data_IF_726201836524
#
_entry.id   IF_726201836524
#
_cell.length_a   1.000
_cell.length_b   1.000
_cell.length_c   1.000
_cell.angle_alpha   90.00
_cell.angle_beta   90.00
_cell.angle_gamma   90.00
#
_symmetry.space_group_name_H-M   'P 1'
#
loop_
_entity.id
_entity.type
_entity.pdbx_description
1 polymer ?
#
# COMPACT_ATOMS: atom_id res chain seq x y z
N UNK A 1 -0.21 -0.23 -22.77
CA UNK A 1 -0.95 0.28 -22.05
C UNK A 1 -1.67 -1.28 -21.80
N UNK A 2 -1.53 -2.36 -21.03
CA UNK A 2 -2.28 -3.34 -20.62
C UNK A 2 -2.02 -3.78 -18.65
N UNK A 3 -0.74 -3.81 -18.25
CA UNK A 3 -0.26 -4.38 -17.48
C UNK A 3 -0.89 -4.40 -16.03
N UNK A 4 -1.46 -3.14 -16.00
CA UNK A 4 -1.88 -2.52 -14.78
C UNK A 4 -3.23 -3.10 -14.26
N UNK A 5 -4.09 -3.60 -15.05
CA UNK A 5 -5.07 -4.03 -14.36
C UNK A 5 -4.87 -5.56 -14.13
N UNK A 6 -4.38 -6.28 -14.30
CA UNK A 6 -4.34 -7.88 -14.08
C UNK A 6 -3.89 -8.04 -12.68
N UNK A 7 -2.92 -7.12 -12.03
CA UNK A 7 -2.29 -6.96 -10.34
C UNK A 7 -3.31 -6.94 -9.42
N UNK A 8 -4.74 -5.74 -9.82
CA UNK A 8 -5.56 -5.28 -8.78
C UNK A 8 -6.51 -7.05 -9.07
N UNK A 9 -6.53 -7.59 -10.42
CA UNK A 9 -7.42 -8.56 -10.42
C UNK A 9 -6.95 -10.06 -9.66
N UNK A 10 -5.51 -10.12 -10.15
CA UNK A 10 -4.64 -11.24 -9.24
C UNK A 10 -5.24 -11.55 -7.47
N UNK A 11 -5.07 -10.05 -6.86
CA UNK A 11 -5.07 -9.60 -5.84
C UNK A 11 -6.52 -9.83 -5.11
N UNK A 12 -7.90 -9.41 -6.30
CA UNK A 12 -9.20 -9.98 -6.07
C UNK A 12 -9.37 -11.12 -6.33
N UNK A 13 -8.64 -11.88 -6.82
CA UNK A 13 -8.78 -13.38 -7.36
C UNK A 13 -7.99 -14.46 -6.44
N UNK A 14 -6.98 -13.68 -5.28
CA UNK A 14 -6.59 -14.29 -4.31
C UNK A 14 -7.21 -13.63 -3.04
N UNK A 15 -8.35 -13.11 -3.20
CA UNK A 15 -9.17 -12.87 -2.33
C UNK A 15 -10.31 -13.55 -2.20
N UNK A 16 -10.90 -14.43 -3.39
CA UNK A 16 -11.97 -14.63 -3.50
C UNK A 16 -11.37 -16.78 -3.40
N UNK A 17 -10.26 -16.89 -3.89
CA UNK A 17 -9.81 -18.47 -3.31
C UNK A 17 -9.60 -18.52 -2.46
N UNK A 18 -9.18 -17.54 -1.37
CA UNK A 18 -9.10 -18.22 0.02
C UNK A 18 -10.99 -17.79 -0.01
N UNK A 19 -11.80 -16.99 0.04
CA UNK A 19 -12.89 -17.58 0.01
C UNK A 19 -13.57 -18.65 -0.81
N UNK A 20 -13.31 -18.87 -1.62
CA UNK A 20 -13.41 -20.32 -2.34
C UNK A 20 -13.02 -21.50 -2.31
N UNK A 21 -12.23 -21.39 -1.23
CA UNK A 21 -11.22 -22.62 -0.57
C UNK A 21 -12.32 -23.17 0.46
N UNK A 22 -12.90 -22.31 0.81
CA UNK A 22 -13.97 -22.69 1.99
C UNK A 22 -15.10 -23.78 1.23
N UNK A 23 -15.37 -24.07 0.19
CA UNK A 23 -16.54 -24.75 0.04
C UNK A 23 -15.58 -26.01 -1.05
N UNK A 24 -14.98 -26.45 -0.72
CA UNK A 24 -13.83 -28.00 -0.77
C UNK A 24 -15.00 -28.93 0.13
N UNK A 25 -16.14 -29.45 -0.29
CA UNK A 25 -16.43 -30.70 0.14
C UNK A 25 -15.46 -31.50 -0.47
N UNK A 26 -14.56 -32.10 -0.06
CA UNK A 26 -14.02 -33.76 -0.15
C UNK A 26 -14.76 -34.96 0.09
N UNK A 27 -15.22 -35.37 -1.08
CA UNK A 27 -15.70 -36.24 -0.75
C UNK A 27 -15.03 -37.62 -0.27
N UNK A 28 -14.98 -38.74 0.00
CA UNK A 28 -13.74 -39.72 1.38
C UNK A 28 -13.63 -40.44 0.28
N UNK A 29 -11.99 -41.06 0.85
CA UNK A 29 -11.71 -42.31 0.74
C UNK A 29 -10.88 -42.89 -0.25
N UNK A 30 -9.26 -43.07 -0.12
CA UNK A 30 -8.06 -44.05 -1.18
C UNK A 30 -7.60 -44.62 -0.17
N UNK A 31 -7.93 -45.51 0.25
CA UNK A 31 -6.90 -46.87 0.53
C UNK A 31 -6.13 -46.38 2.11
N UNK A 32 -6.09 -46.94 3.17
CA UNK A 32 -5.14 -48.11 3.86
C UNK A 32 -4.07 -47.26 4.26
N UNK A 33 -3.79 -46.24 4.42
CA UNK A 33 -2.41 -45.20 4.83
C UNK A 33 -2.94 -43.85 5.79
N UNK A 34 -2.82 -44.09 7.39
CA UNK A 34 -3.19 -42.95 7.82
C UNK A 34 -2.52 -41.53 7.37
N UNK A 35 -3.44 -40.81 6.26
CA UNK A 35 -3.28 -39.71 6.32
C UNK A 35 -4.46 -39.00 7.19
N UNK A 36 -4.57 -38.67 7.91
CA UNK A 36 -5.50 -38.20 8.84
C UNK A 36 -5.42 -36.67 8.35
N UNK A 37 -6.11 -36.23 7.40
CA UNK A 37 -6.83 -35.41 6.58
C UNK A 37 -7.07 -34.32 8.19
N UNK A 38 -6.79 -33.80 8.70
CA UNK A 38 -6.58 -32.83 9.90
C UNK A 38 -8.34 -32.25 9.42
N UNK A 39 -8.88 -32.11 9.29
CA UNK A 39 -10.18 -31.09 8.90
C UNK A 39 -10.65 -29.94 9.80
N UNK A 40 -9.75 -28.65 8.87
CA UNK A 40 -10.21 -27.35 9.60
C UNK A 40 -11.46 -27.35 10.65
N UNK A 41 -11.15 -26.83 11.97
CA UNK A 41 -12.07 -26.43 12.77
C UNK A 41 -12.50 -24.88 12.24
N UNK A 42 -13.30 -24.53 12.86
CA UNK A 42 -14.00 -22.82 12.36
C UNK A 42 -12.78 -21.91 13.10
N UNK A 43 -12.05 -22.25 14.25
CA UNK A 43 -10.73 -21.70 14.85
C UNK A 43 -9.56 -21.64 14.17
N UNK A 44 -9.56 -22.81 13.50
CA UNK A 44 -8.40 -22.88 12.44
C UNK A 44 -8.24 -22.36 11.26
N UNK A 45 -9.79 -22.15 10.79
CA UNK A 45 -10.29 -21.40 9.48
C UNK A 45 -10.38 -19.52 10.03
N UNK A 46 -11.06 -19.14 10.84
CA UNK A 46 -10.62 -17.79 11.42
C UNK A 46 -8.98 -17.66 11.70
N UNK A 47 -8.15 -17.75 12.24
CA UNK A 47 -6.56 -18.09 12.55
C UNK A 47 -6.52 -17.57 10.87
N UNK A 48 -6.53 -18.61 10.02
CA UNK A 48 -5.85 -18.42 8.93
C UNK A 48 -6.30 -17.50 7.82
N UNK A 49 -7.32 -16.91 8.60
CA UNK A 49 -8.03 -16.10 7.83
C UNK A 49 -7.66 -14.61 8.04
N UNK A 50 -7.75 -14.59 9.54
CA UNK A 50 -7.26 -13.25 10.25
C UNK A 50 -5.53 -13.18 9.56
N UNK A 51 -4.99 -13.89 9.95
CA UNK A 51 -3.29 -13.79 9.74
C UNK A 51 -3.11 -13.60 8.04
N UNK A 52 -4.16 -13.91 7.10
CA UNK A 52 -4.18 -13.64 5.94
C UNK A 52 -4.19 -12.73 5.58
N UNK A 53 -5.43 -11.70 6.13
CA UNK A 53 -5.63 -10.42 5.87
C UNK A 53 -4.55 -9.54 6.45
N UNK A 54 -4.19 -10.02 7.60
CA UNK A 54 -2.85 -8.90 8.35
C UNK A 54 -1.72 -9.08 7.01
N UNK A 55 -1.72 -10.13 6.60
CA UNK A 55 0.01 -10.39 5.84
C UNK A 55 -0.83 -9.40 4.00
N UNK A 56 -2.14 -9.72 3.69
CA UNK A 56 -2.44 -8.82 2.85
C UNK A 56 -2.13 -7.61 2.51
N UNK A 57 -2.81 -7.04 4.00
CA UNK A 57 -2.45 -5.59 4.35
C UNK A 57 -0.87 -5.31 3.74
N UNK A 58 -0.05 -5.91 4.66
CA UNK A 58 1.06 -5.26 4.77
C UNK A 58 1.66 -5.49 3.60
N UNK A 59 1.46 -6.55 2.13
CA UNK A 59 1.57 -6.88 1.33
C UNK A 59 1.29 -5.56 0.27
N UNK A 60 0.48 -5.03 0.45
CA UNK A 60 -0.50 -3.89 -0.52
C UNK A 60 0.36 -2.95 -0.08
N UNK A 61 0.53 -2.18 1.37
CA UNK A 61 1.53 -1.11 1.63
C UNK A 61 2.48 -1.40 1.39
N UNK A 62 3.38 -2.50 1.05
CA UNK A 62 4.86 -3.07 0.71
C UNK A 62 4.66 -2.54 -1.02
N UNK A 63 4.05 -3.29 -1.88
CA UNK A 63 3.72 -3.26 -3.26
C UNK A 63 3.85 -1.68 -3.51
N UNK A 64 2.44 -1.00 -3.04
CA UNK A 64 2.02 0.13 -3.45
C UNK A 64 3.43 1.41 -3.36
N UNK A 65 4.49 1.15 -1.88
CA UNK A 65 5.47 1.94 -1.96
C UNK A 65 6.28 1.53 -3.19
N UNK A 66 6.50 0.52 -3.47
CA UNK A 66 7.56 0.19 -4.43
C UNK A 66 6.96 0.43 -5.95
N UNK A 67 5.92 0.52 -5.85
CA UNK A 67 4.90 1.17 -7.15
C UNK A 67 5.39 2.51 -7.37
N UNK A 68 4.87 3.61 -6.22
CA UNK A 68 5.18 4.91 -6.10
C UNK A 68 6.59 5.17 -6.33
N UNK A 69 7.80 4.67 -6.14
CA UNK A 69 8.69 5.11 -5.90
C UNK A 69 9.06 4.56 -7.09
N UNK A 70 9.01 3.64 -8.30
CA UNK A 70 8.91 3.83 -9.62
C UNK A 70 8.61 4.80 -10.46
N UNK A 71 7.42 4.80 -10.14
CA UNK A 71 6.53 6.41 -10.96
C UNK A 71 7.19 7.58 -10.84
N UNK A 72 8.19 7.62 -9.46
CA UNK A 72 8.78 8.83 -9.00
C UNK A 72 10.55 8.87 -9.89
N UNK A 73 10.57 7.30 -10.09
CA UNK A 73 12.46 7.34 -10.88
C UNK A 73 11.83 7.59 -12.67
N UNK A 74 10.67 7.31 -13.02
CA UNK A 74 10.16 8.02 -14.44
C UNK A 74 9.79 9.00 -14.13
N UNK A 75 9.39 9.78 -13.44
CA UNK A 75 8.96 11.39 -13.22
C UNK A 75 10.95 12.19 -13.55
N UNK A 76 11.47 11.59 -12.43
CA UNK A 76 13.00 11.86 -12.61
C UNK A 76 13.51 11.57 -13.80
N UNK A 77 13.29 10.92 -14.63
CA UNK A 77 14.13 10.85 -16.05
C UNK A 77 13.49 12.00 -16.92
N UNK A 78 12.34 11.99 -17.16
CA UNK A 78 11.53 13.01 -17.83
C UNK A 78 12.35 14.11 -17.56
N UNK A 79 12.08 14.52 -16.02
CA UNK A 79 12.54 16.26 -15.63
C UNK A 79 14.02 15.86 -16.22
N UNK A 80 15.33 15.32 -16.20
CA UNK A 80 16.63 15.40 -16.47
C UNK A 80 16.25 15.80 -18.10
N UNK A 81 15.32 14.87 -18.81
CA UNK A 81 15.18 15.21 -20.19
C UNK A 81 14.71 16.63 -20.57
N UNK A 82 13.96 17.47 -19.82
CA UNK A 82 13.39 18.56 -19.87
C UNK A 82 15.00 19.44 -19.27
N UNK A 83 15.05 19.56 -18.21
CA UNK A 83 16.61 19.89 -17.71
C UNK A 83 17.75 20.05 -19.01
N UNK A 84 17.86 18.69 -19.60
CA UNK A 84 18.79 18.87 -20.68
C UNK A 84 18.82 19.32 -22.03
N UNK A 85 17.33 19.25 -22.24
CA UNK A 85 16.49 20.44 -23.48
C UNK A 85 16.83 21.71 -23.48
N UNK A 86 16.08 22.09 -22.05
CA UNK A 86 16.41 24.16 -21.66
C UNK A 86 17.93 24.11 -21.40
N UNK A 87 18.77 23.18 -21.16
CA UNK A 87 20.14 23.81 -21.03
C UNK A 87 21.08 23.86 -22.64
N UNK A 88 20.81 22.95 -23.36
CA UNK A 88 21.05 22.78 -24.69
C UNK A 88 20.45 23.61 -25.78
N UNK A 89 18.97 23.59 -25.97
CA UNK A 89 18.41 24.27 -26.96
C UNK A 89 18.57 26.12 -26.40
N UNK A 90 18.45 26.43 -25.65
CA UNK A 90 17.85 27.77 -24.51
C UNK A 90 18.86 28.66 -23.80
N UNK A 91 20.25 27.47 -22.99
CA UNK A 91 21.13 28.20 -22.75
C UNK A 91 20.68 28.61 -21.22
N UNK A 92 19.62 27.61 -20.52
CA UNK A 92 19.05 28.02 -19.23
C UNK A 92 19.76 27.58 -18.06
N UNK A 93 19.84 27.88 -17.31
CA UNK A 93 20.67 26.82 -16.42
C UNK A 93 19.52 26.21 -15.34
N UNK A 94 19.74 24.89 -15.21
CA UNK A 94 18.31 23.76 -14.39
C UNK A 94 19.29 23.65 -13.76
N UNK A 95 20.43 23.32 -13.10
CA UNK A 95 20.82 23.14 -12.10
C UNK A 95 19.47 22.88 -10.79
N UNK A 96 19.22 23.76 -10.17
CA UNK A 96 18.46 23.67 -9.44
C UNK A 96 17.07 22.17 -9.62
N UNK A 97 16.21 22.10 -11.11
CA UNK A 97 15.66 21.19 -11.83
C UNK A 97 16.09 19.91 -11.64
N UNK A 98 17.49 19.71 -11.85
CA UNK A 98 18.04 18.46 -11.23
C UNK A 98 18.70 18.46 -10.60
N UNK A 99 18.98 19.03 -9.52
CA UNK A 99 19.01 18.79 -8.25
C UNK A 99 17.70 18.10 -7.10
N UNK A 100 16.69 18.95 -7.57
CA UNK A 100 14.69 18.34 -7.53
C UNK A 100 14.75 17.07 -8.02
N UNK A 101 14.85 17.06 -9.06
CA UNK A 101 14.67 15.32 -9.79
C UNK A 101 15.43 14.23 -9.21
N UNK A 102 17.21 14.57 -8.59
CA UNK A 102 17.60 13.79 -7.75
C UNK A 102 17.23 13.72 -6.67
N UNK A 103 16.65 14.15 -6.09
CA UNK A 103 16.38 14.29 -4.53
C UNK A 103 14.38 13.40 -4.79
N UNK A 104 13.91 13.89 -6.06
CA UNK A 104 12.21 13.69 -6.03
C UNK A 104 11.84 11.98 -5.42
N UNK A 105 12.75 10.98 -6.53
CA UNK A 105 12.64 9.53 -5.86
C UNK A 105 12.69 9.20 -4.67
N UNK A 106 13.60 9.60 -3.81
CA UNK A 106 14.30 9.67 -2.08
C UNK A 106 13.07 10.03 -1.29
N UNK A 107 12.22 11.24 -1.63
CA UNK A 107 11.65 11.56 -0.78
C UNK A 107 10.84 10.91 -0.90
N UNK A 108 9.84 10.67 -2.29
CA UNK A 108 8.90 9.55 -2.33
C UNK A 108 8.71 8.19 -1.61
N UNK A 109 10.50 7.81 -2.00
CA UNK A 109 10.03 6.40 -1.36
C UNK A 109 10.32 6.53 0.30
N UNK A 110 10.53 7.66 0.96
CA UNK A 110 10.67 7.70 2.28
C UNK A 110 9.57 7.73 2.90
N UNK A 111 8.61 8.91 2.08
CA UNK A 111 7.05 8.86 2.63
C UNK A 111 6.56 8.06 2.95
N UNK A 112 6.66 7.04 1.43
CA UNK A 112 5.66 5.85 1.36
C UNK A 112 5.93 4.79 2.23
N UNK A 113 7.54 4.71 2.14
CA UNK A 113 7.90 3.62 3.02
C UNK A 113 7.16 3.76 4.76
N UNK A 114 7.01 4.98 5.47
CA UNK A 114 6.85 5.32 6.62
C UNK A 114 5.21 4.84 6.58
N UNK A 115 4.33 5.14 5.52
CA UNK A 115 2.70 5.15 5.17
C UNK A 115 2.82 3.58 5.09
N UNK A 116 3.77 2.76 4.28
CA UNK A 116 3.62 1.15 3.99
C UNK A 116 3.66 0.46 5.57
N UNK A 117 4.39 0.91 6.33
CA UNK A 117 4.68 0.76 7.76
C UNK A 117 3.41 0.55 8.46
N UNK A 118 2.74 1.32 8.54
CA UNK A 118 1.08 1.46 9.38
C UNK A 118 0.74 0.33 8.92
N UNK A 119 0.78 -0.35 7.50
CA UNK A 119 0.04 -1.32 6.96
C UNK A 119 0.12 -2.80 7.47
N UNK A 120 1.66 -2.81 8.45
CA UNK A 120 1.74 -4.08 8.88
C UNK A 120 1.23 -3.68 10.77
N UNK A 121 0.70 -3.16 11.09
CA UNK A 121 -0.29 -2.70 12.08
C UNK A 121 -1.45 -3.97 12.36
N UNK A 122 -1.28 -5.11 13.34
CA UNK A 122 -2.18 -5.66 12.86
C UNK A 122 -3.88 -5.30 13.35
N UNK A 123 -4.88 -5.57 12.90
CA UNK A 123 -6.20 -5.27 12.75
C UNK A 123 -6.48 -3.65 12.35
N UNK A 124 -5.87 -2.70 12.82
CA UNK A 124 -6.13 -1.61 12.09
C UNK A 124 -5.13 -0.76 11.19
N UNK A 125 -3.98 -1.92 10.51
CA UNK A 125 -3.24 -1.28 9.55
C UNK A 125 -3.73 -0.69 8.25
N UNK A 126 -4.67 -1.79 7.90
CA UNK A 126 -5.17 -1.29 6.86
C UNK A 126 -6.12 -0.24 6.02
N UNK A 127 -6.77 0.28 7.90
CA UNK A 127 -7.56 1.63 8.23
C UNK A 127 -6.87 3.00 8.09
N UNK A 128 -5.53 2.44 8.72
CA UNK A 128 -4.65 3.26 9.36
C UNK A 128 -3.89 4.32 8.18
N UNK A 129 -3.51 2.97 7.04
CA UNK A 129 -2.75 3.48 5.86
C UNK A 129 -3.70 3.66 5.27
N UNK A 130 -4.47 3.30 4.50
CA UNK A 130 -5.84 4.06 3.62
C UNK A 130 -6.25 5.31 4.05
N UNK A 131 -6.39 5.62 5.17
CA UNK A 131 -6.09 7.17 5.52
C UNK A 131 -5.28 7.49 5.41
N UNK A 132 -4.03 7.50 5.32
CA UNK A 132 -2.76 8.53 4.99
C UNK A 132 -2.75 8.46 3.65
N UNK A 133 -3.04 7.15 2.79
CA UNK A 133 -3.46 7.14 1.40
C UNK A 133 -4.15 8.16 0.93
N UNK A 134 -5.45 8.50 1.47
CA UNK A 134 -6.48 9.82 1.81
C UNK A 134 -5.93 11.07 1.74
N UNK A 135 -4.93 11.16 2.81
CA UNK A 135 -4.80 12.34 2.98
C UNK A 135 -3.11 12.72 2.11
N UNK A 136 -3.27 11.91 1.32
CA UNK A 136 -1.98 12.31 0.31
C UNK A 136 -2.75 12.35 -0.85
N UNK A 137 -4.09 12.05 -1.10
CA UNK A 137 -4.55 12.04 -2.03
C UNK A 137 -5.27 13.59 -2.11
N UNK A 138 -5.62 13.42 -1.59
CA UNK A 138 -6.37 14.95 -0.78
C UNK A 138 -5.56 16.43 -1.02
N UNK A 139 -3.61 15.86 -0.40
CA UNK A 139 -2.67 16.86 -0.74
C UNK A 139 -2.79 17.38 -2.01
N UNK A 140 -2.65 16.19 -2.74
CA UNK A 140 -1.91 15.81 -4.35
C UNK A 140 -3.06 16.61 -5.16
N UNK A 141 -4.55 16.18 -4.88
CA UNK A 141 -5.59 17.23 -5.60
C UNK A 141 -5.49 18.63 -5.28
N UNK A 142 -5.14 19.01 -3.99
CA UNK A 142 -5.21 20.43 -3.62
C UNK A 142 -3.98 21.25 -3.89
N UNK A 143 -2.70 20.73 -3.78
CA UNK A 143 -1.49 20.97 -5.07
C UNK A 143 -1.90 21.20 -6.24
N UNK A 144 -2.70 20.36 -6.91
CA UNK A 144 -2.74 20.35 -8.13
C UNK A 144 -3.76 21.69 -9.01
N UNK A 145 -4.72 21.78 -7.70
CA UNK A 145 -5.76 22.96 -8.12
C UNK A 145 -5.30 24.35 -7.69
N UNK A 146 -4.54 24.28 -6.78
CA UNK A 146 -4.23 25.47 -5.69
C UNK A 146 -3.03 26.37 -6.50
N UNK A 147 -2.11 25.34 -7.02
CA UNK A 147 -1.03 26.04 -8.30
C UNK A 147 -1.31 24.29 -9.35
N UNK A 148 -1.73 25.29 -10.48
CA UNK A 148 -1.13 24.57 -11.54
C UNK A 148 0.62 25.04 -11.76
N UNK A 149 1.24 24.36 -10.87
CA UNK A 149 2.40 24.32 -10.70
C UNK A 149 2.94 24.11 -12.19
N UNK A 150 2.79 25.23 -13.13
CA UNK A 150 4.03 25.45 -13.81
C UNK A 150 5.27 25.80 -13.11
N UNK A 151 6.18 24.92 -13.15
CA UNK A 151 7.66 24.58 -12.57
C UNK A 151 7.72 26.46 -12.61
N UNK A 152 7.92 26.79 -11.22
CA UNK A 152 8.01 28.47 -11.93
C UNK A 152 9.03 29.10 -12.27
N UNK A 153 10.19 28.67 -12.95
CA UNK A 153 11.00 28.87 -13.63
C UNK A 153 10.28 28.51 -15.27
N UNK A 154 9.38 27.98 -15.63
CA UNK A 154 8.81 28.43 -17.04
C UNK A 154 7.95 29.04 -17.36
N UNK A 155 6.82 29.68 -16.07
CA UNK A 155 5.85 30.85 -16.80
C UNK A 155 6.66 32.46 -17.13
N UNK A 156 7.98 32.38 -17.09
CA UNK A 156 9.20 33.88 -17.67
C UNK A 156 9.40 33.31 -19.03
N UNK A 157 9.28 32.56 -19.61
CA UNK A 157 10.23 32.04 -21.17
C UNK A 157 8.68 32.35 -22.23
N UNK A 158 8.99 33.86 -23.05
CA UNK A 158 7.60 34.08 -23.61
C UNK A 158 7.55 33.07 -25.11
N UNK A 159 8.73 31.86 -25.09
CA UNK A 159 8.81 31.71 -26.54
C UNK A 159 7.93 29.78 -26.42
N UNK A 160 7.74 28.98 -25.40
CA UNK A 160 7.42 27.92 -25.08
C UNK A 160 5.73 27.46 -25.29
N UNK A 161 5.12 28.47 -25.68
CA UNK A 161 3.72 27.89 -25.18
C UNK A 161 3.17 27.15 -26.44
N UNK A 162 3.89 26.87 -27.37
CA UNK A 162 3.36 26.09 -28.66
C UNK A 162 4.42 24.82 -28.91
N UNK A 163 5.67 24.45 -27.93
CA UNK A 163 6.33 23.64 -28.44
C UNK A 163 5.94 22.23 -27.76
N UNK A 164 6.95 21.27 -28.25
CA UNK A 164 6.85 19.81 -27.41
C UNK A 164 6.95 19.85 -25.93
N UNK A 165 8.64 20.73 -25.81
CA UNK A 165 8.62 20.84 -24.25
C UNK A 165 7.86 21.01 -23.35
N UNK A 166 6.57 22.30 -23.73
CA UNK A 166 5.65 22.45 -22.51
C UNK A 166 4.55 21.59 -22.29
N UNK A 167 4.12 20.90 -23.32
CA UNK A 167 3.67 19.86 -23.33
C UNK A 167 4.31 18.41 -22.46
N UNK A 168 5.41 18.28 -22.43
CA UNK A 168 6.40 17.77 -21.52
C UNK A 168 6.57 18.01 -20.19
N UNK A 169 6.85 19.56 -19.82
CA UNK A 169 6.54 19.90 -18.77
C UNK A 169 5.13 19.80 -17.85
N UNK A 170 4.40 20.14 -19.19
CA UNK A 170 2.49 19.78 -17.85
C UNK A 170 2.43 18.62 -17.88
N UNK A 171 2.86 17.68 -18.42
CA UNK A 171 2.67 16.17 -18.48
C UNK A 171 2.95 15.64 -17.52
N UNK A 172 4.70 15.93 -16.82
CA UNK A 172 5.10 15.73 -15.60
C UNK A 172 4.63 16.14 -14.25
N UNK A 173 4.50 17.78 -14.77
CA UNK A 173 3.69 18.11 -13.40
C UNK A 173 1.88 17.60 -13.31
N UNK A 174 1.20 17.16 -13.87
CA UNK A 174 0.10 16.37 -13.33
C UNK A 174 0.55 14.91 -13.32
N UNK A 175 1.53 14.24 -13.85
CA UNK A 175 2.19 13.05 -13.26
C UNK A 175 2.74 13.08 -11.53
N UNK A 176 2.94 13.95 -11.35
CA UNK A 176 3.26 14.32 -10.32
C UNK A 176 2.95 14.29 -9.28
N UNK A 177 1.46 15.15 -9.23
CA UNK A 177 0.23 15.54 -8.48
C UNK A 177 -1.25 14.54 -8.81
N UNK A 178 -0.41 13.63 -9.31
CA UNK A 178 -2.07 12.54 -9.92
C UNK A 178 -2.54 12.01 -8.38
N UNK A 179 -3.56 12.34 -8.21
CA UNK A 179 -4.38 12.05 -6.55
C UNK A 179 -4.46 10.46 -6.99
N UNK A 180 -4.66 9.81 -8.55
CA UNK A 180 -6.02 8.67 -8.52
C UNK A 180 -5.30 7.31 -8.31
N UNK A 181 -3.99 7.21 -8.08
CA UNK A 181 -3.25 6.21 -7.62
C UNK A 181 -3.15 6.08 -5.39
N UNK A 182 -3.27 7.16 -5.07
CA UNK A 182 -3.73 7.20 -3.44
C UNK A 182 -4.57 7.16 -3.62
N UNK A 183 -5.94 7.81 -4.19
CA UNK A 183 -7.37 7.20 -3.83
C UNK A 183 -7.36 5.85 -4.28
N UNK A 184 -7.29 5.16 -5.15
CA UNK A 184 -7.37 3.73 -5.21
C UNK A 184 -7.06 2.96 -4.62
N UNK A 185 -5.88 3.13 -4.12
CA UNK A 185 -5.10 2.38 -2.61
C UNK A 185 -5.81 2.51 -1.77
N UNK A 186 -5.75 3.85 -1.49
CA UNK A 186 -6.51 3.97 -0.08
C UNK A 186 -7.83 3.41 0.01
N UNK A 187 -8.36 3.33 -0.95
CA UNK A 187 -10.07 2.84 -0.93
C UNK A 187 -9.86 1.17 -0.39
N UNK A 188 -8.61 0.65 -1.69
CA UNK A 188 -8.82 -0.92 -1.17
C UNK A 188 -8.27 -1.50 0.74
N UNK A 189 -7.29 -0.58 0.67
CA UNK A 189 -6.54 -0.76 2.00
C UNK A 189 -7.57 -0.37 3.11
N UNK A 190 -8.34 0.47 3.16
CA UNK A 190 -10.13 0.31 3.90
C UNK A 190 -10.52 -0.29 3.52
N UNK A 191 -11.28 -0.59 2.77
CA UNK A 191 -12.28 -1.91 2.70
C UNK A 191 -11.33 -3.49 3.39
N UNK A 192 -10.14 -3.60 3.13
CA UNK A 192 -9.60 -4.69 3.28
C UNK A 192 -9.01 -4.76 4.96
N UNK A 193 -8.73 -3.35 5.69
CA UNK A 193 -9.24 -3.29 7.25
C UNK A 193 -10.17 -3.37 7.61
N UNK A 194 -11.28 -3.24 7.10
CA UNK A 194 -12.43 -3.52 7.97
C UNK A 194 -12.49 -5.17 7.52
N UNK A 195 -12.11 -6.01 6.39
CA UNK A 195 -12.63 -7.01 6.42
C UNK A 195 -11.57 -7.69 7.75
N UNK A 196 -10.36 -7.19 7.72
CA UNK A 196 -9.62 -7.87 9.02
C UNK A 196 -10.05 -7.59 9.88
N UNK A 197 -10.83 -6.85 10.91
CA UNK A 197 -10.87 -6.50 11.95
C UNK A 197 -12.15 -7.01 11.89
N UNK A 198 -13.26 -7.79 11.01
CA UNK A 198 -14.49 -8.37 11.20
C UNK A 198 -13.60 -9.66 11.53
N UNK A 199 -13.11 -10.20 10.82
CA UNK A 199 -12.10 -11.44 10.90
C UNK A 199 -11.31 -11.33 12.36
N UNK A 200 -11.09 -10.82 12.55
CA UNK A 200 -9.98 -10.42 14.22
C UNK A 200 -11.87 -10.68 15.17
N UNK A 201 -12.36 -9.47 15.25
CA UNK A 201 -13.42 -9.97 16.14
C UNK A 201 -14.37 -11.55 15.95
N UNK A 202 -14.27 -11.84 15.16
CA UNK A 202 -14.72 -13.52 15.15
C UNK A 202 -14.24 -13.94 15.61
N UNK A 203 -12.60 -14.45 15.32
CA UNK A 203 -11.20 -14.66 15.87
C UNK A 203 -11.35 -14.67 17.61
N UNK A 204 -11.79 -13.70 17.63
CA UNK A 204 -11.46 -13.17 19.43
C UNK A 204 -12.85 -13.95 19.69
N UNK A 205 -13.88 -13.92 19.44
CA UNK A 205 -14.92 -14.51 19.92
C UNK A 205 -14.86 -15.93 20.01
N UNK A 206 -14.40 -16.20 19.19
CA UNK A 206 -14.42 -17.78 19.00
C UNK A 206 -13.20 -18.52 20.34
N UNK A 207 -12.26 -17.41 20.66
CA UNK A 207 -11.15 -17.88 21.55
C UNK A 207 -11.54 -17.87 22.94
N UNK A 208 -12.73 -17.36 22.89
CA UNK A 208 -13.11 -16.71 24.26
C UNK A 208 -14.32 -18.35 24.76
N UNK A 209 -15.13 -18.28 23.30
CA UNK A 209 -15.89 -19.72 23.45
C UNK A 209 -15.62 -20.97 23.67
N UNK A 210 -14.50 -20.88 23.19
CA UNK A 210 -13.60 -22.70 23.35
C UNK A 210 -12.63 -22.22 24.34
N UNK A 211 -13.26 -21.60 25.99
CA UNK A 211 -12.15 -21.30 26.92
C UNK A 211 -10.69 -21.87 27.12
N UNK A 212 -9.95 -21.28 25.57
CA UNK A 212 -8.53 -21.20 25.61
C UNK A 212 -8.01 -20.69 27.31
N UNK A 213 -7.51 -21.02 27.99
CA UNK A 213 -6.77 -20.57 29.24
C UNK A 213 -6.05 -19.57 28.46
N UNK A 214 -6.39 -18.10 28.56
CA UNK A 214 -5.26 -16.84 28.59
C UNK A 214 -3.85 -17.13 28.55
N UNK A 215 -3.69 -16.81 27.16
CA UNK A 215 -2.04 -16.79 27.36
C UNK A 215 -2.18 -14.77 27.43
N UNK A 216 -3.10 -14.38 28.24
CA UNK A 216 -3.39 -13.17 28.95
C UNK A 216 -2.31 -13.48 30.66
N UNK A 217 -2.09 -15.10 30.87
CA UNK A 217 -2.03 -15.67 32.10
C UNK A 217 -0.36 -15.23 32.27
N UNK A 218 0.07 -15.55 31.07
CA UNK A 218 2.04 -16.12 30.62
C UNK A 218 2.64 -14.92 31.25
N UNK A 219 2.16 -13.90 30.56
CA UNK A 219 3.07 -12.21 30.81
C UNK A 219 2.11 -11.42 31.69
N UNK A 220 2.52 -11.05 32.82
CA UNK A 220 1.32 -9.57 33.26
C UNK A 220 2.80 -8.69 33.34
N UNK A 221 2.59 -7.77 32.80
CA UNK A 221 3.46 -6.56 33.47
C UNK A 221 2.77 -5.68 34.32
N UNK A 222 3.74 -5.40 35.32
CA UNK A 222 2.83 -4.81 36.49
C UNK A 222 4.27 -3.18 36.51
N UNK A 223 3.91 -2.44 36.86
CA UNK A 223 4.78 -1.50 37.42
C UNK A 223 5.79 -2.16 38.01
N UNK A 224 7.20 -1.79 37.92
CA UNK A 224 8.35 -2.58 38.29
C UNK A 224 9.11 -4.53 37.79
N UNK A 225 7.74 -4.62 36.88
CA UNK A 225 8.53 -6.05 36.17
C UNK A 225 7.55 -6.72 35.20
N UNK A 226 7.82 -8.24 34.99
CA UNK A 226 7.13 -9.14 34.48
C UNK A 226 7.06 -10.15 34.73
N UNK A 227 5.66 -10.28 35.49
CA UNK A 227 4.98 -11.72 35.97
C UNK A 227 5.03 -12.92 34.97
N UNK A 228 5.62 -13.68 35.40
CA UNK A 228 5.23 -15.05 34.39
C UNK A 228 4.44 -15.91 35.10
N UNK A 229 3.21 -16.26 34.69
CA UNK A 229 2.47 -17.27 35.53
C UNK A 229 2.49 -19.08 34.39
N UNK A 230 3.48 -19.33 34.63
CA UNK A 230 3.63 -21.27 34.65
C UNK A 230 2.16 -21.43 35.43
N UNK A 231 1.01 -22.29 34.83
CA UNK A 231 0.47 -23.11 35.67
C UNK A 231 0.71 -24.65 34.67
N UNK A 232 1.15 -25.37 35.15
CA UNK A 232 0.87 -26.96 34.60
C UNK A 232 -0.41 -27.63 34.57
#
# INVERSE_FOLDING_TARGET
MNNKKYYIYIQLLLSIFIFNSTELEMSPEINGTINKIRTLNNMDILKISFWTGYTVNGGLGFFTMIGQTINAIEIKNKLDSISSNMNTTYGTDMSELTSFANAYPVIVFGINSIAAGTSFIPVTGGLIYGTLNYSMAILLATLSSVYPFRLPYFNDFPGYKDDSLYNDIVQVNTSMFDPTSYFAVGTISIISGIVEFILYFHYQREIRRNKYPYFQKIITMIPGGISIGLKL
#
